data_IF_688620673518
#
_entry.id   IF_688620673518
#
_cell.length_a   1.000
_cell.length_b   1.000
_cell.length_c   1.000
_cell.angle_alpha   90.00
_cell.angle_beta   90.00
_cell.angle_gamma   90.00
#
_symmetry.space_group_name_H-M   'P 1'
#
loop_
_entity.id
_entity.type
_entity.pdbx_description
1 polymer ?
#
# COMPACT_ATOMS: atom_id res chain seq x y z
N UNK A 1 24.26 -25.11 -21.03
CA UNK A 1 23.87 -23.86 -21.20
C UNK A 1 22.45 -23.78 -20.24
N UNK A 2 22.55 -23.91 -19.04
CA UNK A 2 21.42 -23.58 -18.54
C UNK A 2 21.27 -21.71 -18.55
N UNK A 3 19.67 -21.46 -18.64
CA UNK A 3 18.95 -20.11 -19.11
C UNK A 3 18.88 -19.54 -17.34
N UNK A 4 20.32 -18.87 -17.14
CA UNK A 4 20.39 -17.63 -16.33
C UNK A 4 19.56 -16.63 -16.55
N UNK A 5 18.76 -16.11 -15.14
CA UNK A 5 17.85 -14.40 -15.57
C UNK A 5 16.33 -15.09 -15.78
N UNK A 6 15.86 -16.09 -14.87
CA UNK A 6 14.81 -16.11 -14.57
C UNK A 6 15.02 -15.50 -12.90
N UNK A 7 14.70 -14.50 -12.33
CA UNK A 7 14.87 -14.11 -10.97
C UNK A 7 13.89 -15.67 -10.32
N UNK A 8 14.15 -16.07 -9.18
CA UNK A 8 13.81 -17.24 -7.77
C UNK A 8 12.66 -16.38 -7.39
N UNK A 9 11.62 -17.03 -7.89
CA UNK A 9 10.12 -15.96 -7.39
C UNK A 9 10.29 -16.40 -6.39
N UNK A 10 10.52 -17.78 -5.66
CA UNK A 10 10.83 -18.41 -4.38
C UNK A 10 10.92 -17.28 -3.27
N UNK A 11 11.30 -16.15 -3.47
CA UNK A 11 11.42 -15.18 -2.52
C UNK A 11 10.78 -14.22 -2.23
N UNK A 12 9.79 -14.19 -3.24
CA UNK A 12 8.42 -12.89 -3.70
C UNK A 12 7.39 -13.23 -3.29
N UNK A 13 6.89 -13.02 -1.70
CA UNK A 13 5.69 -13.33 -0.93
C UNK A 13 4.79 -12.48 -1.18
N UNK A 14 4.95 -11.63 -1.76
CA UNK A 14 3.77 -10.05 -2.48
C UNK A 14 3.01 -11.34 -3.23
N UNK A 15 3.70 -11.72 -4.47
CA UNK A 15 3.22 -12.21 -5.11
C UNK A 15 2.55 -13.86 -5.34
N UNK A 16 3.40 -14.50 -4.14
CA UNK A 16 2.80 -15.65 -3.75
C UNK A 16 1.28 -15.14 -3.40
N UNK A 17 1.47 -14.24 -2.00
CA UNK A 17 0.21 -13.96 -1.03
C UNK A 17 -0.68 -12.62 -2.06
N UNK A 18 -0.37 -12.48 -3.11
CA UNK A 18 -1.41 -11.68 -3.85
C UNK A 18 -2.56 -13.01 -4.28
N UNK A 19 -1.78 -13.85 -4.88
CA UNK A 19 -2.48 -14.91 -5.69
C UNK A 19 -3.30 -15.94 -4.73
N UNK A 20 -2.64 -16.39 -3.40
CA UNK A 20 -3.84 -16.72 -2.81
C UNK A 20 -5.22 -15.75 -2.28
N UNK A 21 -4.74 -14.36 -2.31
CA UNK A 21 -5.81 -13.57 -1.43
C UNK A 21 -7.15 -13.92 -2.81
N UNK A 22 -6.47 -13.53 -4.51
CA UNK A 22 -7.23 -14.19 -5.53
C UNK A 22 -7.88 -15.31 -5.44
N UNK A 23 -6.93 -16.55 -5.35
CA UNK A 23 -7.32 -18.15 -5.13
C UNK A 23 -8.67 -18.07 -4.21
N UNK A 24 -8.30 -17.47 -3.03
CA UNK A 24 -10.01 -17.62 -2.12
C UNK A 24 -10.72 -16.28 -2.31
N UNK A 25 -10.84 -15.47 -3.10
CA UNK A 25 -12.03 -14.84 -3.95
C UNK A 25 -11.75 -14.09 -3.02
N UNK A 26 -11.12 -13.26 -2.40
CA UNK A 26 -10.96 -11.85 -1.39
C UNK A 26 -11.20 -10.78 -2.02
N UNK A 27 -10.34 -10.48 -3.25
CA UNK A 27 -10.28 -9.54 -4.04
C UNK A 27 -12.23 -8.62 -4.52
N UNK A 28 -12.34 -10.06 -5.10
CA UNK A 28 -14.14 -10.11 -5.74
C UNK A 28 -14.89 -10.18 -4.70
N UNK A 29 -14.99 -10.73 -3.28
CA UNK A 29 -16.27 -10.31 -2.41
C UNK A 29 -15.58 -9.25 -1.30
N UNK A 30 -14.79 -8.80 -1.69
CA UNK A 30 -14.48 -7.15 -0.47
C UNK A 30 -14.78 -6.39 -1.69
N UNK A 31 -15.66 -5.26 -1.02
CA UNK A 31 -15.70 -4.16 -1.52
C UNK A 31 -14.51 -2.80 -1.59
N UNK A 32 -14.32 -2.43 -2.77
CA UNK A 32 -13.14 -1.37 -2.70
C UNK A 32 -12.85 -0.54 -1.68
N UNK A 33 -13.77 0.05 -0.84
CA UNK A 33 -14.17 0.65 -0.05
C UNK A 33 -13.60 0.10 1.13
N UNK A 34 -14.21 -0.83 1.97
CA UNK A 34 -13.54 -2.13 2.62
C UNK A 34 -11.84 -2.56 2.58
N UNK A 35 -11.88 -2.20 1.03
CA UNK A 35 -10.20 -3.32 1.27
C UNK A 35 -9.25 -2.15 1.64
N UNK A 36 -9.66 -0.56 0.95
CA UNK A 36 -9.06 0.42 1.44
C UNK A 36 -8.78 0.74 2.76
N UNK A 37 -9.94 0.62 3.15
CA UNK A 37 -9.88 0.67 5.12
C UNK A 37 -9.06 -0.32 5.67
N UNK A 38 -9.21 -1.53 4.96
CA UNK A 38 -8.74 -2.83 5.72
C UNK A 38 -6.60 -2.52 4.98
N UNK A 39 -6.21 -1.88 4.12
CA UNK A 39 -4.92 -1.31 3.90
C UNK A 39 -4.47 -0.46 4.90
N UNK A 40 -5.22 0.68 5.11
CA UNK A 40 -4.63 2.02 5.94
C UNK A 40 -5.45 1.56 7.14
N UNK A 41 -5.58 0.62 8.16
CA UNK A 41 -5.64 0.14 9.26
C UNK A 41 -4.26 -0.67 9.34
N UNK A 42 -4.20 -1.42 8.70
CA UNK A 42 -2.84 -2.35 8.79
C UNK A 42 -1.60 -1.66 8.70
N UNK A 43 -1.56 -0.86 7.52
CA UNK A 43 -0.36 0.29 7.81
C UNK A 43 -0.18 1.07 9.12
N UNK A 44 -1.45 1.64 9.13
CA UNK A 44 -1.81 2.11 11.00
C UNK A 44 -0.92 1.67 11.93
N UNK A 45 -1.22 0.22 12.03
CA UNK A 45 -0.94 -0.69 12.90
C UNK A 45 0.03 -1.25 13.21
N UNK A 46 0.21 -1.95 11.54
CA UNK A 46 1.73 -3.09 11.54
C UNK A 46 2.99 -2.09 10.88
N UNK A 47 2.78 -1.31 10.23
CA UNK A 47 3.64 -0.29 8.78
C UNK A 47 4.30 0.93 9.92
N UNK A 48 3.22 1.88 9.89
CA UNK A 48 3.96 2.89 10.76
C UNK A 48 4.88 3.02 12.04
N UNK A 49 4.59 2.12 12.82
CA UNK A 49 5.03 1.75 14.11
C UNK A 49 6.86 1.39 13.42
N UNK A 50 7.62 0.75 12.19
CA UNK A 50 8.33 0.63 11.61
C UNK A 50 9.38 1.50 11.69
N UNK A 51 8.67 2.86 11.82
CA UNK A 51 10.08 4.25 11.53
C UNK A 51 9.30 4.72 12.74
N UNK A 52 10.41 5.84 13.56
CA UNK A 52 10.72 6.46 14.75
C UNK A 52 9.85 8.22 13.83
N UNK A 53 9.56 8.06 12.28
CA UNK A 53 9.01 9.08 11.55
C UNK A 53 7.88 9.52 11.76
N UNK A 54 7.05 10.46 12.30
CA UNK A 54 5.88 10.93 12.31
C UNK A 54 5.13 11.17 11.19
N UNK A 55 5.69 11.70 9.93
CA UNK A 55 4.85 12.01 9.15
C UNK A 55 3.89 11.15 7.82
N UNK A 56 4.65 10.27 8.02
CA UNK A 56 3.74 8.47 7.19
C UNK A 56 2.08 8.66 8.08
N UNK A 57 2.34 8.81 9.29
CA UNK A 57 0.99 8.45 9.99
C UNK A 57 -0.05 9.67 9.78
N UNK A 58 0.51 11.61 9.36
CA UNK A 58 -0.09 12.28 8.88
C UNK A 58 -0.73 12.34 7.50
N UNK A 59 -0.15 11.39 6.19
CA UNK A 59 -0.47 10.55 5.23
C UNK A 59 -2.05 10.20 5.37
N UNK A 60 -1.29 9.20 6.34
CA UNK A 60 -2.82 8.18 6.76
C UNK A 60 -4.41 8.79 7.39
N UNK A 61 -3.80 9.47 8.32
CA UNK A 61 -5.17 10.57 8.67
C UNK A 61 -5.53 11.45 7.79
N UNK A 62 -4.82 12.09 6.66
CA UNK A 62 -5.26 12.19 5.79
C UNK A 62 -6.30 11.81 4.97
N UNK A 63 -5.60 10.74 4.62
CA UNK A 63 -6.40 9.90 3.58
C UNK A 63 -8.29 9.42 4.35
N UNK A 64 -7.93 9.51 5.65
CA UNK A 64 -9.20 9.33 6.51
C UNK A 64 -10.13 10.00 5.97
N UNK A 65 -9.41 11.41 6.78
CA UNK A 65 -10.12 12.70 5.98
C UNK A 65 -10.78 12.92 5.15
N UNK A 66 -10.24 12.72 3.95
CA UNK A 66 -10.50 12.46 2.53
C UNK A 66 -12.31 11.62 2.41
N UNK A 67 -11.73 10.32 2.88
CA UNK A 67 -12.49 9.28 2.48
C UNK A 67 -13.63 9.88 3.62
N UNK A 68 -13.74 10.67 4.78
CA UNK A 68 -14.76 11.03 5.39
C UNK A 68 -15.13 12.39 4.97
N UNK A 69 -14.97 13.17 3.67
CA UNK A 69 -15.74 14.26 3.23
C UNK A 69 -14.98 15.60 4.11
N UNK A 70 -14.07 15.25 5.41
CA UNK A 70 -13.60 16.43 5.82
C UNK A 70 -12.63 17.80 5.62
N UNK A 71 -11.50 16.83 4.38
CA UNK A 71 -11.05 17.47 3.52
C UNK A 71 -10.65 17.45 1.68
N UNK A 72 -10.46 18.37 0.93
CA UNK A 72 -10.90 17.93 -0.20
C UNK A 72 -9.74 17.59 -1.14
N UNK A 73 -9.88 17.17 -2.62
CA UNK A 73 -8.64 16.62 -3.51
C UNK A 73 -7.63 17.32 -3.55
N UNK A 74 -7.90 19.14 -2.91
CA UNK A 74 -6.82 19.99 -3.41
C UNK A 74 -6.41 20.12 -2.18
N UNK A 75 -6.75 19.76 -0.85
CA UNK A 75 -5.68 19.46 0.40
C UNK A 75 -4.53 17.88 0.16
N UNK A 76 -5.56 17.41 -0.36
CA UNK A 76 -4.66 15.75 -0.46
C UNK A 76 -3.32 15.95 -0.98
N UNK A 77 -3.88 16.44 -2.46
CA UNK A 77 -2.81 17.67 -3.36
C UNK A 77 -1.75 17.90 -3.07
N UNK A 78 -2.04 18.72 -2.06
CA UNK A 78 -0.73 19.50 -1.37
C UNK A 78 -0.20 18.53 -0.44
N UNK A 79 -0.76 17.45 0.48
CA UNK A 79 0.00 16.48 1.00
C UNK A 79 0.84 16.14 0.16
N UNK A 80 0.39 15.54 -0.81
CA UNK A 80 0.80 14.31 -1.90
C UNK A 80 2.42 15.14 -2.67
N UNK A 81 1.89 16.78 -2.97
CA UNK A 81 3.04 16.94 -2.86
C UNK A 81 3.98 16.54 -2.23
N UNK A 82 4.23 17.43 -0.97
CA UNK A 82 5.25 17.73 0.12
C UNK A 82 5.79 16.33 0.15
N UNK A 83 5.06 15.30 0.26
CA UNK A 83 5.59 13.64 1.04
C UNK A 83 6.72 13.59 -0.27
N UNK A 84 6.39 13.85 -1.73
CA UNK A 84 7.06 13.37 -2.75
C UNK A 84 8.31 14.03 -3.00
N UNK A 85 8.06 15.52 -2.44
CA UNK A 85 9.43 16.16 -2.16
C UNK A 85 10.42 15.68 -0.93
N UNK A 86 9.97 15.16 0.34
CA UNK A 86 10.62 14.81 0.72
C UNK A 86 11.21 13.49 0.65
N UNK A 87 10.51 12.51 -0.51
CA UNK A 87 10.86 11.07 -0.37
C UNK A 87 12.25 11.09 -1.43
N UNK A 88 13.08 12.08 -1.63
CA UNK A 88 14.54 12.70 -2.59
C UNK A 88 15.68 12.46 -1.61
N UNK A 89 14.85 12.67 -0.11
CA UNK A 89 15.92 12.88 1.00
C UNK A 89 16.15 11.88 1.72
N UNK A 90 14.90 10.73 1.86
CA UNK A 90 14.87 9.67 2.35
C UNK A 90 15.22 8.07 1.69
N UNK A 91 16.18 7.38 2.86
CA UNK A 91 16.92 6.04 2.68
C UNK A 91 16.06 5.12 3.52
N UNK A 92 16.62 3.59 2.71
CA UNK A 92 15.99 2.60 3.65
C UNK A 92 14.62 2.68 4.31
N UNK A 93 14.31 1.87 4.92
CA UNK A 93 12.88 1.41 5.72
C UNK A 93 11.72 2.55 5.37
N UNK A 94 12.20 3.75 6.18
CA UNK A 94 11.84 5.29 6.30
C UNK A 94 11.37 5.47 4.75
N UNK A 95 12.09 5.45 3.53
CA UNK A 95 11.65 5.70 2.18
C UNK A 95 10.41 5.10 2.19
N UNK A 96 10.70 3.61 2.02
CA UNK A 96 9.50 2.47 1.41
C UNK A 96 8.29 2.85 2.04
N UNK A 97 8.09 3.20 3.46
CA UNK A 97 7.18 3.38 4.37
C UNK A 97 6.24 4.55 3.71
N UNK A 98 7.14 6.21 3.68
CA UNK A 98 7.19 6.87 2.63
C UNK A 98 6.14 6.75 1.61
N UNK A 99 6.81 5.88 0.84
CA UNK A 99 6.35 5.79 -0.75
C UNK A 99 4.99 5.05 -0.37
N UNK A 100 5.06 3.82 0.67
CA UNK A 100 3.63 3.28 0.58
C UNK A 100 2.47 4.13 1.03
N UNK A 101 2.88 5.12 2.22
CA UNK A 101 1.47 6.28 2.64
C UNK A 101 1.35 7.14 1.68
N UNK A 102 2.52 7.17 0.73
CA UNK A 102 2.05 8.54 -0.85
C UNK A 102 0.70 7.47 -1.73
N UNK A 103 0.45 6.78 -1.44
CA UNK A 103 -0.03 5.87 -2.75
C UNK A 103 -1.36 6.55 -1.70
N UNK A 104 -1.95 6.28 -0.59
CA UNK A 104 -3.08 6.84 0.01
C UNK A 104 -3.17 8.22 -0.17
N UNK A 105 -2.22 8.94 -1.04
CA UNK A 105 -2.65 10.34 -1.09
C UNK A 105 -3.56 10.72 -2.47
N UNK A 106 -3.68 9.58 -3.61
CA UNK A 106 -4.37 9.74 -4.56
C UNK A 106 -5.88 9.35 -4.62
N UNK A 107 -6.70 10.67 -5.08
CA UNK A 107 -8.33 10.41 -4.75
C UNK A 107 -8.35 9.59 -5.74
N UNK A 108 -8.08 8.96 -7.04
CA UNK A 108 -8.46 7.86 -7.74
C UNK A 108 -8.35 6.43 -6.75
N UNK A 109 -6.74 6.36 -6.22
CA UNK A 109 -6.85 4.90 -5.95
C UNK A 109 -7.98 4.54 -5.02
N UNK A 110 -8.14 5.79 -3.92
CA UNK A 110 -9.39 5.86 -2.44
C UNK A 110 -10.56 5.61 -2.93
N UNK A 111 -10.77 6.32 -4.35
CA UNK A 111 -12.20 5.85 -4.96
C UNK A 111 -12.42 4.66 -5.44
N UNK A 112 -11.42 3.71 -5.69
CA UNK A 112 -11.36 2.47 -6.64
C UNK A 112 -11.04 2.90 -8.15
N UNK A 113 -10.69 3.68 -8.60
CA UNK A 113 -10.66 4.19 -9.93
C UNK A 113 -9.15 3.69 -10.43
N UNK A 114 -9.45 2.38 -10.62
CA UNK A 114 -8.19 1.66 -11.92
C UNK A 114 -7.93 2.55 -13.15
N UNK A 115 -6.73 2.93 -13.47
CA UNK A 115 -5.83 3.44 -14.66
C UNK A 115 -5.87 2.61 -15.53
N UNK A 116 -5.90 2.82 -16.92
CA UNK A 116 -6.10 1.94 -17.55
C UNK A 116 -4.38 1.45 -18.03
N UNK A 117 -3.70 2.77 -17.52
CA UNK A 117 -2.55 2.41 -18.71
C UNK A 117 -1.57 1.40 -17.70
N UNK A 118 -1.94 1.17 -16.10
CA UNK A 118 -1.02 0.68 -15.02
C UNK A 118 -1.49 -0.90 -15.59
N UNK A 119 -0.15 -1.88 -15.77
CA UNK A 119 -0.08 -2.88 -15.61
C UNK A 119 -0.36 -3.99 -14.48
N UNK A 120 -0.47 -3.42 -13.59
CA UNK A 120 -0.98 -4.18 -12.00
C UNK A 120 -1.97 -3.49 -11.45
N UNK A 121 -2.79 -4.15 -10.90
CA UNK A 121 -3.95 -3.83 -10.39
C UNK A 121 -3.34 -3.37 -9.03
N UNK A 122 -4.30 -1.72 -8.27
CA UNK A 122 -3.84 -1.51 -6.97
C UNK A 122 -3.51 -2.10 -5.79
N UNK A 123 -4.67 -2.93 -5.95
CA UNK A 123 -4.38 -4.15 -5.13
C UNK A 123 -3.20 -4.64 -4.86
N UNK A 124 -2.56 -5.76 -6.12
CA UNK A 124 -1.45 -5.58 -5.94
C UNK A 124 0.07 -4.68 -5.82
N UNK A 125 -0.02 -4.01 -5.99
CA UNK A 125 0.66 -2.47 -5.57
C UNK A 125 1.13 -2.03 -4.18
N UNK A 126 0.08 -2.53 -3.36
CA UNK A 126 0.06 -2.20 -1.99
C UNK A 126 0.67 -3.64 -1.58
N UNK A 127 0.53 -4.83 -1.49
CA UNK A 127 0.92 -6.08 -1.40
C UNK A 127 2.37 -5.63 -1.82
N UNK A 128 2.88 -5.56 -2.92
CA UNK A 128 4.38 -5.26 -3.31
C UNK A 128 4.35 -4.21 -2.53
N UNK A 129 4.46 -2.94 -2.13
CA UNK A 129 4.98 -2.04 -1.30
C UNK A 129 5.02 -2.72 -0.19
N UNK A 130 4.20 -3.50 0.37
CA UNK A 130 4.88 -4.04 2.02
C UNK A 130 6.09 -4.68 1.82
N UNK A 131 6.27 -5.65 0.72
CA UNK A 131 7.41 -6.57 0.50
C UNK A 131 8.66 -5.43 0.46
N UNK A 132 8.79 -4.66 -0.32
CA UNK A 132 9.66 -3.50 -0.43
C UNK A 132 10.22 -2.64 0.86
N UNK A 133 9.23 -3.06 2.00
CA UNK A 133 9.70 -2.62 3.42
C UNK A 133 9.94 -3.47 4.41
N UNK A 134 9.43 -4.82 3.71
CA UNK A 134 9.76 -5.70 4.99
C UNK A 134 9.10 -7.10 4.09
N UNK A 135 9.70 -7.88 3.74
CA UNK A 135 9.11 -9.31 3.55
C UNK A 135 8.52 -9.89 4.44
N UNK A 136 8.01 -9.82 5.57
CA UNK A 136 7.07 -10.35 6.08
C UNK A 136 6.04 -10.00 6.17
N UNK A 137 5.92 -8.75 5.68
CA UNK A 137 4.35 -7.68 5.84
C UNK A 137 3.54 -8.40 4.82
N UNK A 138 3.64 -8.66 3.15
CA UNK A 138 2.90 -9.63 2.88
C UNK A 138 1.79 -10.39 3.69
N UNK A 139 2.52 -11.47 4.56
CA UNK A 139 2.01 -12.49 5.17
C UNK A 139 1.44 -11.88 6.29
N UNK A 140 2.06 -11.00 7.32
CA UNK A 140 0.94 -10.56 7.86
C UNK A 140 -0.11 -9.43 7.35
N UNK A 141 -0.65 -9.10 6.66
CA UNK A 141 -1.38 -8.44 5.30
C UNK A 141 -2.35 -9.25 5.75
N UNK A 142 -1.93 -10.57 5.25
CA UNK A 142 -3.24 -12.11 4.63
C UNK A 142 -3.43 -12.15 5.97
N UNK A 143 -2.84 -12.60 7.18
CA UNK A 143 -3.12 -12.78 8.79
C UNK A 143 -4.37 -11.95 9.57
N UNK A 144 -3.72 -10.59 8.99
CA UNK A 144 -4.98 -9.52 9.20
C UNK A 144 -6.48 -9.34 8.75
N UNK A 145 -6.03 -9.64 7.43
CA UNK A 145 -7.55 -9.71 6.39
C UNK A 145 -8.31 -10.67 6.76
N UNK A 146 -7.83 -12.09 7.14
CA UNK A 146 -8.35 -13.62 7.04
C UNK A 146 -8.95 -13.16 8.72
N UNK A 147 -8.91 -12.40 9.95
CA UNK A 147 -8.94 -12.62 11.05
C UNK A 147 -10.12 -10.93 11.55
N UNK A 148 -10.25 -10.43 10.33
CA UNK A 148 -11.64 -9.10 10.10
C UNK A 148 -12.52 -9.73 9.09
#
# INVERSE_FOLDING_TARGET
MVNEDEPDLSDRDDIRIYHELEQEGFFDSTPWETFIGLCLTFTEESVIPLTHDPLPQGDIVSARQFLSGHITESDLEQRRTAAWDRLKDLVGATKHIQRLTVIFLYPDLLSGIERSERPDPNSFLFINLLWDIDPSLPTDFKNFVCEN
#
